data_IF_530944625932
#
_entry.id   IF_530944625932
#
_cell.length_a   1.000
_cell.length_b   1.000
_cell.length_c   1.000
_cell.angle_alpha   90.00
_cell.angle_beta   90.00
_cell.angle_gamma   90.00
#
_symmetry.space_group_name_H-M   'P 1'
#
loop_
_entity.id
_entity.type
_entity.pdbx_description
1 polymer ?
#
# COMPACT_ATOMS: atom_id res chain seq x y z
N UNK A 1 11.66 -9.58 16.35
CA UNK A 1 11.36 -8.22 16.41
C UNK A 1 10.01 -8.03 17.35
N UNK A 2 9.98 -7.21 18.39
CA UNK A 2 8.76 -7.08 19.37
C UNK A 2 8.33 -8.56 20.22
N UNK A 3 8.84 -9.31 20.12
CA UNK A 3 8.15 -10.73 20.83
C UNK A 3 7.11 -11.75 19.55
N UNK A 4 6.58 -10.74 18.78
CA UNK A 4 5.69 -11.93 17.97
C UNK A 4 6.11 -13.19 17.03
N UNK A 5 4.87 -13.89 17.19
CA UNK A 5 5.87 -15.18 16.30
C UNK A 5 5.39 -15.14 14.92
N UNK A 6 6.31 -15.21 14.16
CA UNK A 6 6.22 -14.79 12.57
C UNK A 6 6.82 -16.40 11.85
N UNK A 7 5.84 -16.36 10.70
CA UNK A 7 5.40 -17.61 9.77
C UNK A 7 6.25 -17.09 8.26
N UNK A 8 6.87 -17.34 7.70
CA UNK A 8 7.29 -16.56 6.23
C UNK A 8 6.96 -18.18 5.28
N UNK A 9 6.60 -17.57 3.98
CA UNK A 9 6.31 -18.50 2.94
C UNK A 9 6.69 -17.79 1.70
N UNK A 10 7.68 -18.69 1.14
CA UNK A 10 8.23 -18.17 -0.37
C UNK A 10 8.76 -19.23 -0.95
N UNK A 11 8.92 -18.85 -2.19
CA UNK A 11 9.58 -19.69 -3.45
C UNK A 11 10.85 -19.94 -3.64
N UNK A 12 11.36 -18.66 -2.86
CA UNK A 12 13.06 -18.65 -3.26
C UNK A 12 13.78 -19.31 -1.75
N UNK A 13 13.89 -20.09 -2.28
CA UNK A 13 14.68 -22.00 -1.14
C UNK A 13 15.97 -21.32 -0.53
N UNK A 14 16.81 -19.44 -1.17
CA UNK A 14 17.68 -19.45 -0.54
C UNK A 14 16.82 -18.04 0.33
N UNK A 15 16.32 -17.29 -0.27
CA UNK A 15 15.52 -16.53 0.85
C UNK A 15 14.90 -17.36 2.10
N UNK A 16 14.05 -18.51 2.32
CA UNK A 16 13.86 -19.61 3.13
C UNK A 16 15.49 -19.79 4.12
N UNK A 17 16.63 -20.34 3.63
CA UNK A 17 17.40 -20.73 4.03
C UNK A 17 17.93 -19.76 5.22
N UNK A 18 17.71 -18.67 4.52
CA UNK A 18 18.32 -16.96 5.64
C UNK A 18 17.49 -16.93 6.57
N UNK A 19 16.02 -16.70 6.53
CA UNK A 19 15.14 -16.47 7.54
C UNK A 19 14.75 -17.79 8.44
N UNK A 20 15.01 -19.03 7.64
CA UNK A 20 14.96 -20.34 9.15
C UNK A 20 16.40 -20.07 9.85
N UNK A 21 17.32 -19.46 9.47
CA UNK A 21 18.83 -19.13 10.54
C UNK A 21 18.46 -17.99 11.49
N UNK A 22 17.57 -17.15 10.99
CA UNK A 22 16.96 -15.80 11.52
C UNK A 22 15.62 -16.34 12.89
N UNK A 23 15.59 -17.65 12.94
CA UNK A 23 14.49 -18.45 14.14
C UNK A 23 13.21 -18.54 13.56
N UNK A 24 12.78 -18.29 12.49
CA UNK A 24 11.04 -18.25 12.00
C UNK A 24 10.91 -19.50 11.49
N UNK A 25 9.48 -19.89 11.52
CA UNK A 25 9.36 -21.06 10.72
C UNK A 25 8.96 -20.44 9.17
N UNK A 26 9.19 -21.54 8.71
CA UNK A 26 9.43 -21.27 6.69
C UNK A 26 8.70 -22.20 6.05
N UNK A 27 7.92 -21.92 5.18
CA UNK A 27 7.43 -22.92 3.87
C UNK A 27 7.54 -22.16 3.31
N UNK A 28 8.05 -23.45 2.43
CA UNK A 28 8.37 -23.17 0.55
C UNK A 28 7.28 -23.72 -0.11
N UNK A 29 7.10 -22.47 -1.26
CA UNK A 29 6.13 -22.87 -1.98
C UNK A 29 5.19 -21.71 -2.44
N UNK A 30 3.99 -21.87 -2.94
CA UNK A 30 3.13 -20.91 -3.85
C UNK A 30 2.52 -20.41 -2.58
N UNK A 31 2.44 -18.89 -1.92
CA UNK A 31 1.44 -18.87 -1.02
C UNK A 31 0.19 -18.40 -0.94
N UNK A 32 0.11 -18.50 -2.67
CA UNK A 32 -1.85 -18.08 -2.86
C UNK A 32 -2.52 -20.00 -2.77
N UNK A 33 -1.71 -20.73 -2.08
CA UNK A 33 -2.75 -22.16 -2.35
C UNK A 33 -2.93 -21.98 -0.95
N UNK A 34 -4.75 -22.23 -1.12
CA UNK A 34 -5.40 -22.57 0.39
C UNK A 34 -4.42 -23.61 1.75
N UNK A 35 -3.91 -24.97 1.49
CA UNK A 35 -3.73 -25.51 2.15
C UNK A 35 -2.06 -25.29 2.14
N UNK A 36 -1.49 -24.68 2.38
CA UNK A 36 -0.18 -24.39 2.19
C UNK A 36 -0.55 -23.12 3.37
N UNK A 37 -1.01 -22.05 3.23
CA UNK A 37 -1.64 -21.09 4.11
C UNK A 37 -2.09 -21.32 5.72
N UNK A 38 -2.82 -22.60 5.14
CA UNK A 38 -3.65 -23.46 7.07
C UNK A 38 -2.59 -24.28 7.32
N UNK A 39 -1.19 -24.96 6.48
CA UNK A 39 -0.32 -25.18 7.24
C UNK A 39 0.51 -24.74 8.42
N UNK A 40 0.64 -23.36 7.03
CA UNK A 40 1.65 -22.14 7.83
C UNK A 40 0.38 -21.32 9.07
N UNK A 41 -0.20 -21.61 9.55
CA UNK A 41 -1.54 -21.44 10.50
C UNK A 41 -1.92 -20.10 10.43
N UNK A 42 -2.48 -19.60 9.29
CA UNK A 42 -3.75 -18.60 8.56
C UNK A 42 -4.80 -18.44 9.68
N UNK A 43 -5.24 -19.40 10.22
CA UNK A 43 -6.12 -20.57 10.68
C UNK A 43 -6.75 -18.95 12.60
N UNK A 44 -5.06 -18.98 13.00
CA UNK A 44 -4.62 -18.78 13.99
C UNK A 44 -3.52 -17.49 14.25
N UNK A 45 -4.14 -16.48 12.91
CA UNK A 45 -2.65 -15.69 12.82
C UNK A 45 -3.66 -14.28 12.65
N UNK A 46 -3.03 -13.14 13.34
CA UNK A 46 -3.90 -11.81 13.71
C UNK A 46 -3.75 -10.85 12.64
N UNK A 47 -2.60 -11.77 11.93
CA UNK A 47 -1.61 -9.84 10.61
C UNK A 47 -1.63 -11.33 9.23
N UNK A 48 -1.66 -10.93 8.20
CA UNK A 48 -1.42 -11.12 7.50
C UNK A 48 -0.64 -10.23 6.45
N UNK A 49 0.44 -10.35 5.76
CA UNK A 49 1.48 -9.52 5.19
C UNK A 49 1.57 -9.91 3.92
N UNK A 50 1.29 -9.23 2.70
CA UNK A 50 1.31 -10.21 1.53
C UNK A 50 2.19 -9.03 0.75
N UNK A 51 2.94 -9.71 0.45
CA UNK A 51 4.32 -8.85 0.03
C UNK A 51 5.43 -9.74 -0.94
N UNK A 52 4.47 -9.97 -2.27
CA UNK A 52 5.19 -10.90 -3.11
C UNK A 52 4.92 -10.04 -4.31
N UNK A 53 6.19 -10.48 -5.39
CA UNK A 53 6.06 -9.51 -6.55
C UNK A 53 5.14 -9.59 -7.97
N UNK A 54 4.10 -10.87 -7.32
CA UNK A 54 3.67 -10.66 -8.71
C UNK A 54 2.04 -9.81 -8.11
N UNK A 55 1.69 -8.86 -9.07
CA UNK A 55 0.27 -8.02 -8.75
C UNK A 55 -0.93 -8.58 -8.38
N UNK A 56 -1.33 -9.87 -9.72
CA UNK A 56 -2.39 -10.59 -9.80
C UNK A 56 -2.45 -11.60 -8.20
N UNK A 57 -1.16 -11.92 -8.19
CA UNK A 57 -1.11 -12.88 -7.21
C UNK A 57 -1.36 -12.38 -5.46
N UNK A 58 -0.99 -11.22 -5.25
CA UNK A 58 -1.50 -10.45 -4.74
C UNK A 58 -2.52 -10.07 -4.39
N UNK A 59 -3.44 -9.73 -5.36
CA UNK A 59 -4.58 -9.12 -5.20
C UNK A 59 -5.77 -10.75 -5.31
N UNK A 60 -5.24 -11.45 -5.50
CA UNK A 60 -5.77 -12.77 -5.45
C UNK A 60 -6.01 -13.63 -3.89
N UNK A 61 -4.34 -13.24 -3.66
CA UNK A 61 -4.55 -13.77 -2.32
C UNK A 61 -5.02 -13.01 -0.91
N UNK A 62 -5.29 -11.81 -1.23
CA UNK A 62 -5.57 -10.88 -0.25
C UNK A 62 -7.20 -11.12 -0.23
N UNK A 63 -7.92 -11.13 -1.55
CA UNK A 63 -9.23 -11.23 -1.96
C UNK A 63 -9.67 -12.27 -0.87
N UNK A 64 -8.59 -13.74 -1.70
CA UNK A 64 -9.16 -15.51 -0.49
C UNK A 64 -9.21 -14.58 0.98
N UNK A 65 -8.08 -14.27 1.43
CA UNK A 65 -7.36 -13.76 3.24
C UNK A 65 -8.92 -13.13 3.75
N UNK A 66 -9.05 -12.21 2.60
CA UNK A 66 -10.50 -11.30 3.65
C UNK A 66 -11.76 -12.23 3.74
N UNK A 67 -11.95 -13.30 2.72
CA UNK A 67 -13.52 -13.99 2.63
C UNK A 67 -13.16 -14.59 3.17
N UNK A 68 -11.80 -15.57 3.67
CA UNK A 68 -12.23 -16.92 4.76
C UNK A 68 -12.14 -16.31 5.51
N UNK A 69 -11.25 -15.19 6.35
CA UNK A 69 -10.71 -15.08 7.47
C UNK A 69 -11.00 -13.95 8.01
N UNK A 70 -12.51 -12.92 8.49
CA UNK A 70 -12.61 -12.05 8.90
C UNK A 70 -12.34 -11.43 9.69
N UNK A 71 -11.39 -12.14 10.55
CA UNK A 71 -10.66 -11.61 12.22
C UNK A 71 -9.11 -11.45 11.89
N UNK A 72 -8.67 -11.88 10.29
CA UNK A 72 -7.12 -11.79 9.87
C UNK A 72 -7.02 -10.05 9.38
N UNK A 73 -6.42 -9.38 10.05
CA UNK A 73 -5.93 -8.29 9.84
C UNK A 73 -4.66 -8.53 8.04
N UNK A 74 -5.24 -7.69 6.92
CA UNK A 74 -4.79 -7.84 6.03
C UNK A 74 -3.83 -6.67 5.81
N UNK A 75 -2.56 -6.66 5.57
CA UNK A 75 -1.60 -5.90 5.20
C UNK A 75 -0.94 -6.58 3.38
N UNK A 76 -1.40 -5.63 2.56
CA UNK A 76 -0.83 -5.73 1.21
C UNK A 76 0.05 -4.81 0.40
N UNK A 77 1.22 -5.07 -0.14
CA UNK A 77 2.19 -4.40 -1.22
C UNK A 77 1.36 -3.93 -2.16
N UNK A 78 1.03 -2.83 -2.56
CA UNK A 78 0.59 -2.19 -3.92
C UNK A 78 1.89 -1.95 -4.67
N UNK A 79 1.96 -2.29 -5.71
CA UNK A 79 2.86 -2.05 -7.46
C UNK A 79 2.73 -0.66 -7.74
N UNK A 80 2.18 0.06 -7.24
CA UNK A 80 1.37 1.05 -7.81
C UNK A 80 -0.19 2.06 -7.37
N UNK A 81 -0.54 2.66 -7.77
CA UNK A 81 -1.80 3.75 -7.41
C UNK A 81 -3.04 2.32 -7.99
N UNK A 82 -3.01 2.13 -9.00
CA UNK A 82 -4.15 1.20 -9.75
C UNK A 82 -4.10 -0.21 -8.94
N UNK A 83 -3.56 -0.47 -8.64
CA UNK A 83 -2.98 -1.89 -8.16
C UNK A 83 -3.36 -1.86 -6.15
N UNK A 84 -3.77 -0.41 -5.60
CA UNK A 84 -4.64 -0.14 -4.81
C UNK A 84 -6.02 -0.36 -4.68
N UNK A 85 -6.13 0.52 -5.89
CA UNK A 85 -8.05 0.46 -6.50
C UNK A 85 -8.32 -1.13 -6.38
N UNK A 86 -6.95 -2.29 -7.06
CA UNK A 86 -7.72 -3.49 -7.32
C UNK A 86 -7.97 -4.18 -6.08
N UNK A 87 -6.80 -3.63 -4.94
CA UNK A 87 -6.64 -4.40 -3.56
C UNK A 87 -8.26 -3.17 -2.95
N UNK A 88 -8.73 -2.26 -2.79
CA UNK A 88 -9.83 -1.67 -2.82
C UNK A 88 -10.95 -2.74 -2.80
N UNK A 89 -11.17 -3.53 -4.13
CA UNK A 89 -12.31 -3.46 -4.40
C UNK A 89 -12.91 -5.19 -4.12
N UNK A 90 -11.82 -5.72 -3.71
CA UNK A 90 -11.71 -7.24 -3.07
C UNK A 90 -11.42 -7.07 -1.14
N UNK A 91 -11.73 -5.60 -0.74
CA UNK A 91 -12.04 -5.18 0.54
C UNK A 91 -10.54 -5.13 1.42
N UNK A 92 -9.51 -4.90 1.01
CA UNK A 92 -7.93 -4.61 1.39
C UNK A 92 -8.43 -3.37 2.08
N UNK A 93 -8.20 -3.14 2.97
CA UNK A 93 -7.99 -1.55 3.84
C UNK A 93 -6.45 -1.00 4.25
N UNK A 94 -5.59 -2.34 4.42
CA UNK A 94 -4.43 -1.32 4.91
C UNK A 94 -3.53 -1.71 3.69
N UNK A 95 -3.33 -0.71 2.81
CA UNK A 95 -2.72 -1.36 1.26
C UNK A 95 -0.91 -0.09 1.16
N UNK A 96 -0.07 -0.72 1.42
CA UNK A 96 1.15 0.12 1.05
C UNK A 96 1.44 0.05 -0.27
N UNK A 97 2.07 1.32 -1.08
CA UNK A 97 2.43 1.33 -2.71
C UNK A 97 4.09 1.18 -1.99
N UNK A 98 4.50 0.31 -2.78
CA UNK A 98 6.37 0.03 -2.53
C UNK A 98 7.18 1.12 -2.77
N UNK A 99 6.61 2.30 -3.28
CA UNK A 99 7.75 3.29 -3.72
C UNK A 99 7.24 4.92 -3.41
N UNK A 100 5.82 4.66 -2.59
CA UNK A 100 5.65 5.82 -1.96
C UNK A 100 6.31 6.59 -1.35
N UNK A 101 6.51 6.00 0.09
CA UNK A 101 6.92 6.48 1.10
C UNK A 101 8.40 7.16 0.72
N UNK A 102 8.92 6.22 -0.05
CA UNK A 102 10.68 7.00 -0.62
C UNK A 102 10.79 7.90 -1.69
N UNK A 103 9.20 7.99 -2.21
CA UNK A 103 9.31 9.03 -3.14
C UNK A 103 8.50 10.54 -2.27
N UNK A 104 8.19 10.28 -0.98
CA UNK A 104 7.96 11.42 -0.25
C UNK A 104 9.41 12.06 0.71
N UNK A 105 10.01 10.98 0.30
CA UNK A 105 11.62 11.67 1.15
C UNK A 105 12.58 11.69 0.22
N UNK A 106 12.07 11.53 -1.34
CA UNK A 106 12.66 11.96 -2.66
C UNK A 106 12.33 13.49 -2.25
N UNK A 107 10.89 13.97 -2.36
CA UNK A 107 9.97 15.58 -2.52
C UNK A 107 10.64 16.00 -1.23
N UNK A 108 11.22 15.30 -0.33
CA UNK A 108 11.89 16.07 0.73
C UNK A 108 13.15 16.60 0.45
N UNK A 109 13.94 15.54 0.35
CA UNK A 109 15.22 15.88 -0.09
C UNK A 109 15.52 17.22 -1.62
N UNK A 110 14.36 16.90 -2.29
CA UNK A 110 14.54 18.28 -3.16
C UNK A 110 14.03 19.44 -3.07
N UNK A 111 13.39 19.40 -2.23
CA UNK A 111 12.53 21.04 -1.30
C UNK A 111 13.88 21.73 -0.42
N UNK A 112 14.75 20.74 -0.05
CA UNK A 112 16.23 21.11 1.07
C UNK A 112 16.93 21.26 0.23
N UNK A 113 17.47 20.79 -0.98
CA UNK A 113 18.26 20.97 -1.77
C UNK A 113 17.81 22.21 -2.76
N UNK A 114 16.59 22.90 -2.83
CA UNK A 114 16.34 24.17 -3.14
C UNK A 114 16.68 25.22 -2.15
N UNK A 115 16.99 24.89 -1.08
CA UNK A 115 16.96 26.20 0.37
C UNK A 115 15.73 26.14 1.17
N UNK A 116 15.10 25.22 1.00
CA UNK A 116 13.84 25.16 1.95
C UNK A 116 14.34 24.85 3.45
N UNK A 117 14.06 24.86 4.34
CA UNK A 117 14.57 24.56 5.62
C UNK A 117 13.67 23.48 5.39
N UNK A 118 14.46 22.06 6.59
CA UNK A 118 14.39 20.59 6.90
C UNK A 118 12.99 20.85 7.81
N UNK A 119 12.53 21.77 8.23
CA UNK A 119 11.68 21.69 9.27
C UNK A 119 9.96 22.07 8.36
N UNK A 120 10.18 23.05 7.37
CA UNK A 120 9.35 23.08 6.25
C UNK A 120 8.83 22.21 5.43
N UNK A 121 9.99 21.36 4.64
CA UNK A 121 10.25 20.26 3.57
C UNK A 121 9.52 19.42 4.35
N UNK A 122 9.71 18.67 5.63
CA UNK A 122 8.73 17.84 6.23
C UNK A 122 7.26 18.51 6.12
N UNK A 123 6.57 19.33 6.60
CA UNK A 123 5.62 19.89 6.28
C UNK A 123 4.55 19.95 5.36
N UNK A 124 5.90 20.18 4.19
CA UNK A 124 5.02 19.87 3.02
C UNK A 124 4.36 18.77 2.40
N UNK A 125 5.92 17.80 2.61
CA UNK A 125 5.72 16.25 2.09
C UNK A 125 4.43 15.50 2.76
N UNK A 126 4.32 16.13 4.16
CA UNK A 126 3.13 15.91 5.43
C UNK A 126 1.90 16.32 5.03
N UNK A 127 1.68 17.27 4.09
CA UNK A 127 0.67 18.52 3.53
C UNK A 127 0.01 17.19 2.16
N UNK A 128 1.11 16.82 1.32
CA UNK A 128 0.85 15.81 0.32
C UNK A 128 0.76 15.04 0.66
N UNK A 129 1.19 14.19 1.32
CA UNK A 129 0.80 12.59 1.89
C UNK A 129 -0.69 12.70 2.29
N UNK A 130 -1.38 13.54 3.04
CA UNK A 130 -2.33 14.00 3.74
C UNK A 130 -3.22 13.49 2.52
N UNK A 131 -3.14 14.76 1.54
CA UNK A 131 -3.97 15.08 0.51
C UNK A 131 -3.97 13.30 -0.17
N UNK A 132 -3.35 13.08 -0.93
CA UNK A 132 -2.82 12.12 -1.73
C UNK A 132 -3.69 10.65 -1.16
N UNK A 133 -3.68 10.36 0.27
CA UNK A 133 -4.46 9.68 0.66
C UNK A 133 -5.54 10.26 0.89
N UNK A 134 -6.25 10.69 1.61
CA UNK A 134 -7.35 11.49 1.49
C UNK A 134 -8.55 11.32 -0.61
N UNK A 135 -7.91 11.71 -1.62
CA UNK A 135 -8.17 12.00 -2.41
C UNK A 135 -8.30 10.20 -3.19
N UNK A 136 -6.95 9.71 -2.84
CA UNK A 136 -7.33 8.00 -3.13
C UNK A 136 -8.59 7.45 -2.47
N UNK A 137 -8.93 7.52 -1.70
CA UNK A 137 -9.84 6.71 -0.63
C UNK A 137 -11.26 7.35 -1.69
N UNK A 138 -11.45 8.46 -1.94
CA UNK A 138 -12.30 9.39 -2.84
C UNK A 138 -13.03 9.16 -3.81
N UNK A 139 -11.47 8.24 -4.26
CA UNK A 139 -11.87 8.22 -5.87
C UNK A 139 -11.67 6.47 -6.28
N UNK A 140 -11.49 5.55 -5.16
CA UNK A 140 -11.00 3.99 -5.14
C UNK A 140 -12.29 3.40 -5.46
N UNK A 141 -13.90 4.02 -4.42
CA UNK A 141 -15.15 3.48 -5.40
C UNK A 141 -15.64 3.94 -6.47
N UNK A 142 -15.08 4.64 -7.06
CA UNK A 142 -15.59 4.88 -8.84
C UNK A 142 -14.85 4.03 -9.57
N UNK A 143 -13.52 3.20 -9.27
CA UNK A 143 -12.90 1.98 -9.99
C UNK A 143 -13.64 1.15 -10.46
N UNK A 144 -13.37 0.52 -11.29
CA UNK A 144 -14.35 -0.83 -11.50
C UNK A 144 -12.80 -1.50 -12.07
N UNK A 145 -12.25 -2.76 -11.55
CA UNK A 145 -10.60 -3.23 -11.67
C UNK A 145 -11.49 -3.96 -12.72
N UNK A 146 -12.70 -4.49 -13.11
CA UNK A 146 -13.09 -5.73 -14.19
C UNK A 146 -12.71 -4.65 -15.77
N UNK A 147 -12.67 -3.68 -15.58
CA UNK A 147 -12.97 -2.51 -17.14
C UNK A 147 -11.29 -1.80 -17.38
N UNK A 148 -10.60 -2.03 -18.44
CA UNK A 148 -9.33 -1.05 -18.55
C UNK A 148 -9.89 0.29 -18.50
N UNK A 149 -8.49 0.84 -17.66
CA UNK A 149 -8.09 2.01 -17.53
C UNK A 149 -8.97 3.36 -18.14
N UNK A 150 -8.73 3.35 -19.37
CA UNK A 150 -9.61 4.11 -20.81
C UNK A 150 -10.63 3.80 -20.62
N UNK A 151 -11.50 2.77 -20.38
CA UNK A 151 -12.50 2.55 -20.41
C UNK A 151 -13.77 2.98 -18.77
N UNK A 152 -12.73 2.97 -17.98
CA UNK A 152 -13.24 3.91 -16.42
C UNK A 152 -13.39 4.85 -16.15
N UNK A 153 -14.70 5.17 -17.14
CA UNK A 153 -15.55 6.44 -17.46
C UNK A 153 -15.78 7.27 -15.91
N UNK A 154 -16.83 6.79 -14.92
CA UNK A 154 -16.78 7.38 -13.75
C UNK A 154 -15.30 7.40 -12.86
N UNK A 155 -14.52 6.79 -12.99
CA UNK A 155 -13.29 7.04 -12.69
C UNK A 155 -12.39 8.16 -13.12
N UNK A 156 -12.38 8.43 -14.18
CA UNK A 156 -11.84 9.36 -14.95
C UNK A 156 -12.95 10.75 -14.77
N UNK A 157 -13.98 10.80 -14.51
CA UNK A 157 -15.00 12.25 -14.25
C UNK A 157 -14.71 12.58 -12.67
N UNK A 158 -14.34 11.83 -11.68
CA UNK A 158 -14.27 11.60 -10.28
C UNK A 158 -12.51 12.20 -10.30
N UNK A 159 -11.86 11.62 -10.90
CA UNK A 159 -9.97 12.32 -10.43
C UNK A 159 -10.44 13.60 -11.45
N UNK A 160 -11.29 13.98 -12.62
CA UNK A 160 -11.68 15.43 -12.95
C UNK A 160 -12.02 16.29 -12.05
N UNK A 161 -13.25 15.94 -11.27
CA UNK A 161 -13.57 16.79 -10.06
C UNK A 161 -12.95 17.06 -9.44
N UNK A 162 -11.93 15.83 -9.07
CA UNK A 162 -11.14 16.12 -7.55
C UNK A 162 -10.14 16.77 -7.77
N UNK A 163 -9.45 16.85 -8.66
CA UNK A 163 -7.91 17.80 -9.28
C UNK A 163 -7.94 18.77 -8.98
N UNK A 164 -9.10 19.46 -9.31
CA UNK A 164 -8.83 20.98 -9.08
C UNK A 164 -8.85 21.92 -7.55
N UNK A 165 -10.19 21.35 -6.59
CA UNK A 165 -9.92 21.12 -4.94
C UNK A 165 -8.51 20.83 -4.70
N UNK A 166 -8.02 19.92 -5.12
CA UNK A 166 -7.19 19.08 -4.47
C UNK A 166 -5.83 20.24 -4.82
N UNK A 167 -5.92 20.55 -6.20
CA UNK A 167 -4.84 21.47 -6.15
C UNK A 167 -4.44 22.75 -5.71
N UNK A 168 -6.02 23.28 -5.82
CA UNK A 168 -5.93 24.56 -4.72
C UNK A 168 -5.76 24.53 -3.40
N UNK A 169 -6.09 23.55 -2.81
CA UNK A 169 -5.69 23.46 -1.28
C UNK A 169 -4.56 22.51 -1.12
N UNK A 170 -3.55 22.24 -1.76
CA UNK A 170 -2.56 22.00 -1.51
C UNK A 170 -1.47 22.73 -1.56
N UNK A 171 -1.97 23.80 -2.83
CA UNK A 171 -0.84 24.86 -2.87
C UNK A 171 -1.47 25.74 -2.03
N UNK A 172 -2.57 26.02 -1.16
CA UNK A 172 -3.04 26.79 -0.11
C UNK A 172 -1.83 26.42 0.91
N UNK A 173 -2.32 25.33 1.69
CA UNK A 173 -1.20 24.55 2.72
C UNK A 173 0.22 24.89 2.43
N UNK A 174 1.04 24.88 1.15
CA UNK A 174 2.15 25.09 1.27
C UNK A 174 2.81 26.30 1.17
N UNK A 175 1.95 27.25 0.72
CA UNK A 175 1.81 28.72 0.62
C UNK A 175 2.16 29.06 2.25
N UNK A 176 1.12 28.94 3.24
CA UNK A 176 1.20 29.30 4.52
C UNK A 176 2.12 28.28 5.06
N UNK A 177 2.96 27.06 5.09
CA UNK A 177 4.06 26.47 5.09
C UNK A 177 5.31 27.07 5.32
N UNK A 178 5.33 27.96 3.88
CA UNK A 178 6.73 28.42 3.44
C UNK A 178 6.59 30.25 4.06
N UNK A 179 5.65 30.44 4.41
CA UNK A 179 5.18 32.03 5.10
C UNK A 179 5.59 31.65 6.81
N UNK A 180 4.81 30.68 7.28
CA UNK A 180 5.31 30.10 8.88
C UNK A 180 7.23 29.96 9.06
N UNK A 181 7.96 30.89 9.31
CA UNK A 181 9.10 31.01 10.03
C UNK A 181 10.01 30.02 10.16
#
# INVERSE_FOLDING_TARGET
>A
AAGYKTTVIDYDSKQIDMVRRLGARVYFGDATRPDLLKAAGIDRARVLVVAIDDVDSVTQLAKYAIHNFPDLHVIASARNRHHVYDLWAVGCRDIIRETYDSSLRVGRSAYEALGIPRAKSRKMVEAFNDLDHRAMLEVADSYDPALPLEKNDAYVARVKEMRGPWEQELGSRIREILRDG
#
